data_IF_479065876075
#
_entry.id   IF_479065876075
#
_cell.length_a   1.000
_cell.length_b   1.000
_cell.length_c   1.000
_cell.angle_alpha   90.00
_cell.angle_beta   90.00
_cell.angle_gamma   90.00
#
_symmetry.space_group_name_H-M   'P 1'
#
loop_
_entity.id
_entity.type
_entity.pdbx_description
1 polymer ?
#
# COMPACT_ATOMS: atom_id res chain seq x y z
N UNK A 1 1.07 -16.24 -11.65
CA UNK A 1 -0.20 -16.36 -11.49
C UNK A 1 -0.33 -17.93 -10.86
N UNK A 2 -0.38 -18.45 -9.86
CA UNK A 2 -1.34 -19.62 -9.67
C UNK A 2 -2.81 -19.29 -9.76
N UNK A 3 -3.86 -20.01 -10.60
CA UNK A 3 -5.33 -19.74 -10.72
C UNK A 3 -5.71 -19.01 -9.51
N UNK A 4 -6.65 -18.30 -9.16
CA UNK A 4 -7.31 -17.78 -7.97
C UNK A 4 -8.23 -19.15 -8.27
N UNK A 5 -8.60 -19.98 -6.86
CA UNK A 5 -9.57 -21.61 -6.92
C UNK A 5 -10.36 -20.73 -5.87
N UNK A 6 -11.82 -20.51 -6.43
CA UNK A 6 -12.81 -20.08 -4.76
C UNK A 6 -12.45 -21.07 -3.67
N UNK A 7 -12.93 -22.33 -4.74
CA UNK A 7 -13.24 -23.57 -4.07
C UNK A 7 -12.36 -24.21 -3.31
N UNK A 8 -10.75 -23.83 -3.50
CA UNK A 8 -9.31 -24.25 -3.26
C UNK A 8 -9.66 -23.48 -1.08
N UNK A 9 -10.28 -22.08 -1.49
CA UNK A 9 -10.08 -21.63 0.02
C UNK A 9 -10.91 -21.95 0.54
N UNK A 10 -12.30 -22.52 0.13
CA UNK A 10 -13.01 -22.88 0.89
C UNK A 10 -12.71 -24.07 1.48
N UNK A 11 -11.95 -25.00 0.50
CA UNK A 11 -11.45 -26.29 1.23
C UNK A 11 -10.06 -26.34 2.21
N UNK A 12 -9.33 -25.19 1.89
CA UNK A 12 -8.14 -25.11 2.82
C UNK A 12 -8.93 -24.62 4.38
N UNK A 13 -10.10 -23.41 3.98
CA UNK A 13 -10.83 -23.30 5.22
C UNK A 13 -11.31 -24.83 6.38
N UNK A 14 -11.72 -25.53 6.13
CA UNK A 14 -12.41 -26.58 6.28
C UNK A 14 -13.89 -26.11 6.01
N UNK A 15 -14.30 -25.55 5.05
CA UNK A 15 -15.95 -25.20 4.84
C UNK A 15 -16.16 -25.95 3.46
N UNK A 16 -17.57 -26.47 3.67
CA UNK A 16 -17.66 -27.17 2.28
C UNK A 16 -19.25 -26.93 1.44
N UNK A 17 -18.99 -25.77 1.39
CA UNK A 17 -20.75 -25.23 0.64
C UNK A 17 -20.90 -26.39 -1.00
N UNK A 18 -22.07 -26.38 -0.87
CA UNK A 18 -22.77 -26.67 -2.31
C UNK A 18 -22.00 -26.19 -3.49
N UNK A 19 -22.02 -26.74 -4.30
CA UNK A 19 -21.36 -25.86 -5.92
C UNK A 19 -22.30 -25.00 -5.97
N UNK A 20 -23.85 -25.26 -6.55
CA UNK A 20 -24.44 -24.18 -6.31
C UNK A 20 -23.90 -22.56 -5.50
N UNK A 21 -23.97 -23.37 -3.75
CA UNK A 21 -23.44 -21.80 -3.05
C UNK A 21 -22.30 -21.21 -3.58
N UNK A 22 -21.43 -22.03 -4.27
CA UNK A 22 -19.99 -21.71 -4.44
C UNK A 22 -20.18 -20.53 -5.49
N UNK A 23 -21.22 -20.92 -6.60
CA UNK A 23 -21.20 -20.14 -7.68
C UNK A 23 -22.03 -19.06 -7.33
N UNK A 24 -22.85 -19.16 -6.48
CA UNK A 24 -23.69 -17.31 -5.81
C UNK A 24 -22.75 -16.79 -5.64
N UNK A 25 -21.98 -17.16 -4.43
CA UNK A 25 -20.85 -16.34 -3.82
C UNK A 25 -19.74 -15.79 -4.66
N UNK A 26 -19.20 -16.71 -5.90
CA UNK A 26 -18.72 -16.21 -6.79
C UNK A 26 -19.10 -14.83 -7.54
N UNK A 27 -20.20 -14.92 -7.81
CA UNK A 27 -20.89 -13.74 -8.69
C UNK A 27 -20.61 -12.60 -7.82
N UNK A 28 -20.94 -12.59 -6.66
CA UNK A 28 -21.12 -11.30 -5.45
C UNK A 28 -19.43 -11.04 -5.43
N UNK A 29 -18.41 -12.19 -5.20
CA UNK A 29 -17.30 -11.18 -5.09
C UNK A 29 -16.68 -10.65 -6.60
N UNK A 30 -17.03 -11.28 -7.72
CA UNK A 30 -16.93 -10.68 -8.92
C UNK A 30 -17.51 -9.59 -9.38
N UNK A 31 -18.82 -8.87 -8.32
CA UNK A 31 -19.13 -7.63 -8.77
C UNK A 31 -18.46 -6.65 -7.46
N UNK A 32 -17.93 -6.98 -6.42
CA UNK A 32 -17.37 -6.22 -5.76
C UNK A 32 -15.79 -6.10 -5.76
N UNK A 33 -15.25 -6.89 -6.70
CA UNK A 33 -14.46 -6.27 -7.46
C UNK A 33 -13.39 -5.35 -8.19
N UNK A 34 -14.91 -4.89 -8.98
CA UNK A 34 -15.14 -3.99 -9.68
C UNK A 34 -15.07 -2.73 -9.25
N UNK A 35 -15.19 -2.82 -7.88
CA UNK A 35 -15.63 -1.13 -7.14
C UNK A 35 -14.54 -1.52 -5.72
N UNK A 36 -13.73 -2.60 -5.78
CA UNK A 36 -12.88 -2.25 -4.94
C UNK A 36 -12.23 -0.80 -4.62
N UNK A 37 -11.97 -0.15 -3.25
CA UNK A 37 -11.69 0.39 -3.21
C UNK A 37 -10.64 0.32 -1.34
N UNK A 38 -9.62 1.43 -0.64
CA UNK A 38 -9.44 0.84 0.57
C UNK A 38 -9.92 0.97 1.56
N UNK A 39 -11.09 1.95 1.67
CA UNK A 39 -12.00 1.68 2.41
C UNK A 39 -12.40 0.31 2.77
N UNK A 40 -12.69 -0.45 1.71
CA UNK A 40 -13.53 -1.32 1.43
C UNK A 40 -12.33 -2.70 2.30
N UNK A 41 -11.00 -2.48 1.75
CA UNK A 41 -9.96 -3.23 1.87
C UNK A 41 -9.44 -3.46 3.24
N UNK A 42 -9.98 -2.13 4.38
CA UNK A 42 -9.73 -2.03 4.95
C UNK A 42 -11.23 -3.06 6.63
N UNK A 43 -12.29 -2.86 5.79
CA UNK A 43 -13.07 -3.25 6.35
C UNK A 43 -12.99 -5.03 6.10
N UNK A 44 -12.69 -5.91 4.83
CA UNK A 44 -12.23 -7.03 4.45
C UNK A 44 -10.88 -7.32 5.26
N UNK A 45 -10.15 -6.86 5.86
CA UNK A 45 -9.01 -7.09 6.73
C UNK A 45 -9.52 -7.23 7.69
N UNK A 46 -10.37 -6.72 8.52
CA UNK A 46 -10.81 -6.36 9.83
C UNK A 46 -11.50 -7.72 9.93
N UNK A 47 -12.98 -8.14 8.92
CA UNK A 47 -13.44 -9.00 8.67
C UNK A 47 -12.58 -10.42 8.95
N UNK A 48 -11.40 -10.38 8.01
CA UNK A 48 -10.70 -11.41 7.80
C UNK A 48 -9.73 -11.38 9.60
N UNK A 49 -9.16 -10.87 10.50
CA UNK A 49 -8.89 -11.14 11.55
C UNK A 49 -9.32 -10.97 12.81
N UNK A 50 -11.37 -10.56 12.78
CA UNK A 50 -11.94 -10.97 13.38
C UNK A 50 -12.55 -9.92 14.33
N UNK A 51 -11.95 -8.86 13.83
CA UNK A 51 -11.54 -7.18 14.41
C UNK A 51 -13.49 -6.76 14.15
N UNK A 52 -13.74 -5.82 15.00
CA UNK A 52 -15.38 -4.78 14.91
C UNK A 52 -15.18 -3.69 13.79
N UNK A 53 -15.73 -4.21 12.86
CA UNK A 53 -15.67 -2.87 11.24
C UNK A 53 -16.19 -1.85 11.74
N UNK A 54 -16.59 -0.63 11.24
CA UNK A 54 -17.42 0.45 11.17
C UNK A 54 -18.28 -0.36 10.91
N UNK A 55 -19.95 0.35 12.15
CA UNK A 55 -21.15 0.35 11.91
C UNK A 55 -21.77 -0.32 10.48
N UNK A 56 -21.33 -0.30 9.19
CA UNK A 56 -21.70 -0.20 8.33
C UNK A 56 -20.69 -1.32 7.36
N UNK A 57 -21.31 -2.58 7.76
CA UNK A 57 -20.52 -3.68 6.76
C UNK A 57 -21.95 -4.30 6.14
N UNK A 58 -23.13 -3.37 5.62
CA UNK A 58 -24.12 -3.52 5.17
C UNK A 58 -23.44 -3.79 3.46
N UNK A 59 -22.26 -2.59 3.03
CA UNK A 59 -22.28 -3.06 1.76
C UNK A 59 -21.71 -4.70 1.45
N UNK A 60 -21.08 -5.24 2.60
CA UNK A 60 -20.39 -6.74 2.26
C UNK A 60 -21.58 -7.46 2.65
N UNK A 61 -22.52 -7.69 3.33
CA UNK A 61 -23.35 -8.14 3.55
C UNK A 61 -24.31 -8.60 2.58
N UNK A 62 -24.86 -7.32 2.02
CA UNK A 62 -26.18 -6.71 1.05
C UNK A 62 -25.81 -7.63 -0.33
N UNK A 63 -23.94 -7.05 -1.01
CA UNK A 63 -23.77 -7.90 -1.85
C UNK A 63 -23.63 -9.59 -2.35
N UNK A 64 -23.60 -9.91 -0.80
CA UNK A 64 -23.45 -11.15 -0.49
C UNK A 64 -25.35 -12.00 -0.81
N UNK A 65 -26.21 -10.93 0.05
CA UNK A 65 -27.43 -11.36 0.27
C UNK A 65 -28.37 -11.06 -1.09
N UNK A 66 -27.70 -10.33 -2.04
CA UNK A 66 -28.28 -9.72 -3.52
C UNK A 66 -28.59 -11.27 -4.01
N UNK A 67 -27.01 -12.23 -3.98
CA UNK A 67 -26.99 -13.28 -5.31
C UNK A 67 -26.97 -14.61 -4.09
N UNK A 68 -27.16 -14.65 -2.61
CA UNK A 68 -27.04 -15.62 -2.21
C UNK A 68 -28.50 -15.28 -0.87
N UNK A 69 -29.64 -15.16 -0.63
CA UNK A 69 -30.21 -14.88 0.18
C UNK A 69 -30.07 -15.53 1.73
N UNK A 70 -29.61 -16.53 1.76
CA UNK A 70 -28.98 -17.46 2.81
C UNK A 70 -27.75 -16.91 3.54
N UNK A 71 -26.89 -16.21 3.51
CA UNK A 71 -25.58 -15.60 3.41
C UNK A 71 -26.15 -14.57 4.86
N UNK A 72 -25.67 -15.32 6.51
CA UNK A 72 -25.71 -14.49 7.41
C UNK A 72 -23.99 -14.33 8.08
N UNK A 73 -23.91 -12.52 8.19
CA UNK A 73 -23.03 -12.44 8.98
C UNK A 73 -22.89 -12.96 10.27
N UNK A 74 -23.84 -12.84 11.25
CA UNK A 74 -23.96 -13.14 12.63
C UNK A 74 -23.27 -14.95 13.04
N UNK A 75 -23.92 -15.90 11.99
CA UNK A 75 -23.66 -17.20 12.30
C UNK A 75 -22.71 -17.91 11.50
N UNK A 76 -21.78 -16.91 10.64
CA UNK A 76 -21.28 -17.76 9.48
C UNK A 76 -19.42 -16.37 9.28
N UNK A 77 -18.96 -15.75 11.00
CA UNK A 77 -18.50 -15.39 10.83
C UNK A 77 -16.64 -15.70 10.40
N UNK A 78 -16.60 -17.79 10.47
CA UNK A 78 -15.58 -18.09 9.62
C UNK A 78 -15.32 -18.01 8.43
N UNK A 79 -16.92 -18.14 7.36
CA UNK A 79 -16.87 -18.51 6.21
C UNK A 79 -16.98 -16.48 5.45
N UNK A 80 -17.47 -15.76 6.41
CA UNK A 80 -16.51 -13.88 6.20
C UNK A 80 -15.62 -13.97 6.03
N UNK A 81 -14.83 -14.87 6.72
CA UNK A 81 -13.55 -14.54 6.84
C UNK A 81 -12.52 -14.90 5.95
N UNK A 82 -13.16 -15.67 5.21
CA UNK A 82 -12.64 -16.45 3.82
C UNK A 82 -12.90 -16.08 2.18
N UNK A 83 -14.17 -15.24 2.77
CA UNK A 83 -14.60 -14.53 1.68
C UNK A 83 -13.66 -13.72 1.86
N UNK A 84 -13.43 -13.07 3.02
CA UNK A 84 -12.69 -11.55 2.49
C UNK A 84 -10.92 -12.06 2.11
N UNK A 85 -10.14 -12.85 2.70
CA UNK A 85 -9.41 -13.56 1.91
C UNK A 85 -9.40 -13.65 0.20
N UNK A 86 -10.29 -14.46 0.06
CA UNK A 86 -10.97 -14.44 -1.36
C UNK A 86 -10.83 -13.37 -2.46
N UNK A 87 -11.32 -12.25 -1.39
CA UNK A 87 -11.32 -10.92 -2.22
C UNK A 87 -10.45 -10.50 -1.63
N UNK A 88 -9.41 -9.99 -0.66
CA UNK A 88 -8.19 -9.33 -0.51
C UNK A 88 -7.37 -9.96 -1.72
N UNK A 89 -7.18 -11.47 -2.07
CA UNK A 89 -6.23 -12.55 -3.18
C UNK A 89 -6.28 -11.73 -4.26
N UNK A 90 -7.40 -12.12 -4.51
CA UNK A 90 -7.95 -11.41 -6.10
C UNK A 90 -8.18 -10.10 -6.43
N UNK A 91 -7.62 -9.39 -5.21
CA UNK A 91 -7.66 -7.75 -5.40
C UNK A 91 -6.33 -7.64 -5.65
N UNK A 92 -5.40 -8.60 -4.89
CA UNK A 92 -3.94 -8.52 -5.09
C UNK A 92 -3.67 -9.06 -6.39
N UNK A 93 -4.24 -9.58 -6.74
CA UNK A 93 -3.93 -10.23 -8.30
C UNK A 93 -4.36 -9.21 -9.35
N UNK A 94 -5.16 -7.76 -9.02
CA UNK A 94 -5.55 -7.19 -10.21
C UNK A 94 -4.31 -5.92 -9.60
N UNK A 95 -3.59 -5.88 -8.69
CA UNK A 95 -3.14 -5.42 -8.60
C UNK A 95 -3.00 -4.39 -7.18
N UNK A 96 -3.89 -4.51 -6.57
CA UNK A 96 -4.46 -3.46 -5.62
C UNK A 96 -3.30 -3.71 -4.39
N UNK A 97 -2.01 -3.76 -4.42
CA UNK A 97 -1.11 -3.56 -2.95
C UNK A 97 -1.75 -3.58 -1.53
N UNK A 98 -2.51 -2.46 -1.43
CA UNK A 98 -3.15 -1.94 -0.32
C UNK A 98 -3.48 -3.75 0.52
N UNK A 99 -3.98 -4.09 -0.85
CA UNK A 99 -4.98 -5.96 -0.38
C UNK A 99 -3.58 -6.72 0.32
N UNK A 100 -2.42 -6.73 0.20
CA UNK A 100 -1.08 -7.34 0.80
C UNK A 100 -1.13 -6.19 1.90
N UNK A 101 -0.70 -4.87 1.75
CA UNK A 101 -0.21 -4.00 2.89
C UNK A 101 -0.63 -4.03 4.42
N UNK A 102 -1.97 -3.79 4.25
CA UNK A 102 -2.73 -3.63 5.06
C UNK A 102 -3.27 -4.89 5.93
N UNK A 103 -3.66 -6.53 5.38
CA UNK A 103 -2.84 -7.51 6.20
C UNK A 103 -2.05 -7.71 7.46
N UNK A 104 -1.01 -7.59 6.33
CA UNK A 104 0.21 -7.58 6.60
C UNK A 104 0.78 -6.11 8.08
N UNK A 105 0.51 -5.74 8.08
CA UNK A 105 0.23 -4.53 9.11
C UNK A 105 -0.37 -4.87 10.34
N UNK A 106 -1.76 -5.29 10.21
CA UNK A 106 -2.89 -5.62 11.34
C UNK A 106 -2.39 -7.03 11.89
N UNK A 107 -1.67 -8.24 11.16
CA UNK A 107 -1.05 -9.55 11.99
C UNK A 107 0.64 -9.10 12.40
N UNK A 108 0.62 -7.56 12.95
CA UNK A 108 1.32 -7.03 14.01
C UNK A 108 2.67 -7.33 14.39
N UNK A 109 3.08 -8.02 13.19
CA UNK A 109 4.43 -9.01 13.33
C UNK A 109 4.05 -10.36 13.84
N UNK A 110 2.40 -11.24 13.50
CA UNK A 110 2.51 -12.60 14.01
C UNK A 110 1.57 -12.49 15.01
N UNK A 111 1.33 -11.33 16.01
CA UNK A 111 1.17 -11.05 17.24
C UNK A 111 -0.60 -11.02 17.27
N UNK A 112 -1.06 -10.76 16.42
CA UNK A 112 -2.29 -10.94 15.83
C UNK A 112 -2.60 -11.96 14.92
N UNK A 113 -3.47 -12.87 15.10
CA UNK A 113 -3.58 -13.99 14.14
C UNK A 113 -5.17 -13.88 13.30
N UNK A 114 -5.20 -14.30 11.97
CA UNK A 114 -6.20 -14.33 11.74
C UNK A 114 -7.45 -15.66 11.98
N UNK A 115 -8.45 -15.38 11.78
CA UNK A 115 -9.65 -16.17 11.87
C UNK A 115 -9.44 -17.74 11.23
N UNK A 116 -8.59 -17.43 10.13
CA UNK A 116 -8.70 -18.88 9.04
C UNK A 116 -7.59 -18.42 8.20
N UNK A 117 -7.00 -19.35 7.64
CA UNK A 117 -5.87 -19.06 5.96
C UNK A 117 -4.67 -17.99 6.82
N UNK A 118 -3.66 -18.15 7.24
CA UNK A 118 -2.73 -17.67 8.25
C UNK A 118 -1.77 -17.69 7.52
N UNK A 119 -1.27 -19.22 6.02
CA UNK A 119 -0.74 -18.55 5.07
C UNK A 119 -0.91 -17.34 4.10
N UNK A 120 -1.65 -17.04 3.85
CA UNK A 120 -2.38 -15.52 3.44
C UNK A 120 -1.66 -14.39 3.51
N UNK A 121 -1.01 -14.37 5.17
CA UNK A 121 -0.08 -13.40 5.27
C UNK A 121 1.20 -13.36 4.39
N UNK A 122 1.61 -14.80 4.44
CA UNK A 122 2.92 -15.27 4.27
C UNK A 122 3.10 -15.22 2.61
N UNK A 123 2.06 -15.06 2.19
CA UNK A 123 1.86 -15.31 0.29
C UNK A 123 1.65 -13.64 0.13
N UNK A 124 1.02 -12.98 1.00
CA UNK A 124 1.16 -11.44 0.54
C UNK A 124 2.13 -10.64 0.66
N UNK A 125 2.91 -11.55 1.95
CA UNK A 125 4.06 -10.37 1.66
C UNK A 125 5.08 -11.04 0.87
N UNK A 126 5.39 -12.01 0.31
CA UNK A 126 6.08 -12.71 -0.74
C UNK A 126 5.47 -11.69 -2.31
N UNK A 127 4.28 -11.99 -2.40
CA UNK A 127 3.85 -10.31 -3.06
C UNK A 127 4.26 -9.29 -3.70
N UNK A 128 4.40 -8.76 -2.07
CA UNK A 128 4.46 -7.24 -1.70
C UNK A 128 6.66 -7.26 -2.37
N UNK A 129 7.10 -7.92 -1.96
CA UNK A 129 8.36 -8.00 -2.13
C UNK A 129 8.62 -7.97 -3.68
N UNK A 130 8.17 -8.91 -4.18
CA UNK A 130 7.74 -9.26 -5.85
C UNK A 130 7.31 -8.02 -6.82
N UNK A 131 6.52 -7.68 -6.39
CA UNK A 131 5.91 -6.10 -6.49
C UNK A 131 6.93 -4.99 -6.23
N UNK A 132 7.97 -4.98 -5.13
CA UNK A 132 9.05 -3.96 -5.11
C UNK A 132 9.85 -4.57 -6.01
N UNK A 133 10.34 -5.19 -6.65
CA UNK A 133 11.48 -5.53 -7.43
C UNK A 133 10.94 -5.32 -8.79
N UNK A 134 9.74 -5.96 -9.35
CA UNK A 134 9.65 -5.89 -10.66
C UNK A 134 9.18 -3.80 -10.81
N UNK A 135 8.47 -3.30 -10.05
CA UNK A 135 8.29 -1.61 -9.80
C UNK A 135 9.67 -0.58 -9.97
N UNK A 136 10.70 -1.33 -9.38
CA UNK A 136 12.18 -0.89 -9.22
C UNK A 136 13.19 -1.08 -10.90
N UNK A 137 12.42 -2.67 -10.81
CA UNK A 137 13.30 -3.03 -12.09
C UNK A 137 12.88 -2.72 -13.52
N UNK A 138 12.36 -1.75 -13.16
CA UNK A 138 11.36 -1.15 -14.49
C UNK A 138 12.80 -0.81 -15.98
N UNK A 139 12.77 -1.78 -17.17
CA UNK A 139 13.81 -1.26 -18.33
C UNK A 139 13.51 0.02 -18.57
N UNK A 140 14.84 0.45 -19.12
CA UNK A 140 15.19 1.91 -19.35
C UNK A 140 14.02 2.59 -20.63
N UNK A 141 13.85 3.86 -20.17
CA UNK A 141 13.30 4.77 -20.97
C UNK A 141 13.77 4.61 -22.33
N UNK A 142 12.57 3.84 -23.58
CA UNK A 142 12.78 3.88 -24.99
C UNK A 142 12.81 5.20 -25.72
N UNK A 143 13.54 5.56 -26.11
CA UNK A 143 13.90 6.64 -26.45
C UNK A 143 13.56 6.70 -27.88
N UNK A 144 13.90 5.40 -27.91
CA UNK A 144 12.78 4.88 -30.19
C UNK A 144 11.51 5.57 -30.49
N UNK A 145 10.57 5.64 -29.30
CA UNK A 145 9.68 5.80 -28.88
C UNK A 145 8.90 7.42 -29.42
N UNK A 146 10.03 8.15 -29.61
CA UNK A 146 10.12 9.75 -30.08
C UNK A 146 10.50 9.40 -31.65
N UNK A 147 9.71 9.76 -32.03
CA UNK A 147 9.56 8.93 -34.52
C UNK A 147 9.54 11.02 -34.71
N UNK A 148 10.01 10.60 -35.85
CA UNK A 148 10.02 11.99 -36.27
C UNK A 148 8.37 12.14 -36.94
N UNK A 149 7.67 12.85 -37.16
CA UNK A 149 6.46 13.17 -37.64
C UNK A 149 6.42 12.20 -39.46
N UNK A 150 5.61 11.53 -40.06
CA UNK A 150 5.32 11.05 -40.77
C UNK A 150 5.34 12.36 -41.82
N UNK A 151 6.07 11.85 -43.53
CA UNK A 151 5.97 13.07 -44.59
C UNK A 151 4.76 13.19 -44.45
N UNK A 152 4.58 14.47 -44.79
CA UNK A 152 2.92 15.33 -44.71
C UNK A 152 2.44 14.66 -46.05
N UNK A 153 1.03 14.15 -46.12
CA UNK A 153 0.53 13.86 -47.41
C UNK A 153 -0.16 14.84 -47.80
N UNK A 154 -0.28 16.19 -47.50
CA UNK A 154 -0.94 17.73 -48.48
C UNK A 154 0.00 17.91 -49.11
N UNK A 155 1.52 18.10 -49.11
CA UNK A 155 2.47 18.62 -49.72
C UNK A 155 1.86 17.66 -51.16
N UNK A 156 1.42 16.63 -51.19
CA UNK A 156 1.61 16.22 -52.55
C UNK A 156 0.16 16.35 -52.70
N UNK A 157 -0.85 16.88 -52.70
CA UNK A 157 -2.27 17.40 -52.85
C UNK A 157 -2.19 18.66 -53.50
N UNK A 158 -1.25 19.67 -52.48
CA UNK A 158 -0.54 21.02 -53.33
C UNK A 158 -0.82 20.97 -54.13
N UNK A 159 0.42 20.08 -54.59
CA UNK A 159 1.18 19.93 -56.30
C UNK A 159 0.62 19.72 -57.47
N UNK A 160 -1.12 19.61 -56.66
CA UNK A 160 -2.11 19.03 -57.93
C UNK A 160 -2.76 19.85 -58.26
N UNK A 161 -2.30 20.81 -57.35
CA UNK A 161 -3.73 22.48 -57.66
C UNK A 161 -2.85 23.36 -59.00
N UNK A 162 -4.04 23.17 -60.15
CA UNK A 162 -3.81 23.81 -61.62
C UNK A 162 -4.78 25.57 -61.10
N UNK A 163 -4.33 26.26 -61.96
CA UNK A 163 -4.81 27.88 -62.58
C UNK A 163 -6.27 28.18 -61.92
N UNK A 164 -7.24 26.72 -62.62
CA UNK A 164 -8.68 27.25 -62.38
C UNK A 164 -9.25 26.38 -61.01
N UNK A 165 -8.33 26.47 -59.82
CA UNK A 165 -9.27 26.21 -59.07
C UNK A 165 -9.96 26.69 -58.02
N UNK A 166 -11.08 25.88 -57.84
CA UNK A 166 -12.08 26.54 -57.28
C UNK A 166 -11.74 27.11 -55.71
N UNK A 167 -12.43 27.78 -54.98
CA UNK A 167 -12.25 28.40 -53.64
C UNK A 167 -12.70 27.00 -52.86
N UNK A 168 -13.49 26.04 -53.12
CA UNK A 168 -14.40 25.02 -52.39
C UNK A 168 -13.39 24.08 -52.14
N UNK A 169 -12.06 23.79 -53.57
CA UNK A 169 -11.08 22.86 -53.16
C UNK A 169 -10.19 23.23 -52.54
N UNK A 170 -9.75 24.17 -52.46
CA UNK A 170 -8.82 25.18 -51.80
C UNK A 170 -9.21 24.86 -50.12
N UNK A 171 -10.51 25.11 -49.58
CA UNK A 171 -10.71 24.92 -48.35
C UNK A 171 -10.87 23.81 -47.72
N UNK A 172 -10.99 22.40 -48.53
CA UNK A 172 -11.04 21.64 -48.03
C UNK A 172 -9.15 21.37 -48.05
N UNK A 173 -8.64 21.32 -48.99
CA UNK A 173 -6.83 21.17 -49.06
C UNK A 173 -6.34 21.83 -47.49
N UNK A 174 -7.10 23.44 -47.24
CA UNK A 174 -6.18 23.77 -45.30
C UNK A 174 -6.82 23.06 -44.58
N UNK A 175 -8.30 22.70 -44.71
CA UNK A 175 -9.19 22.08 -43.92
C UNK A 175 -7.99 20.66 -43.43
N UNK A 176 -7.98 19.84 -44.34
CA UNK A 176 -7.22 18.59 -44.20
C UNK A 176 -5.95 19.27 -43.76
N UNK A 177 -5.07 20.28 -44.19
CA UNK A 177 -3.93 20.15 -43.49
C UNK A 177 -3.69 20.47 -42.38
N UNK A 178 -4.86 21.48 -41.99
CA UNK A 178 -5.22 21.51 -40.23
C UNK A 178 -5.41 20.48 -39.60
N UNK A 179 -6.44 19.71 -39.90
CA UNK A 179 -6.62 17.99 -39.42
C UNK A 179 -5.26 17.21 -39.10
N UNK A 180 -4.46 17.06 -40.34
CA UNK A 180 -3.55 16.62 -40.33
C UNK A 180 -2.14 16.75 -39.56
N UNK A 181 -2.34 18.30 -39.47
CA UNK A 181 -1.40 18.81 -38.91
C UNK A 181 -1.39 18.74 -36.94
N UNK A 182 -2.56 18.79 -36.57
CA UNK A 182 -3.57 18.43 -35.64
C UNK A 182 -3.30 17.23 -35.05
N UNK A 183 -3.18 16.13 -35.87
CA UNK A 183 -2.71 14.68 -35.32
C UNK A 183 -1.77 14.43 -35.52
N UNK A 184 -0.53 15.02 -36.50
CA UNK A 184 0.70 14.73 -36.12
C UNK A 184 1.03 15.75 -34.99
N UNK A 185 0.66 16.66 -34.17
CA UNK A 185 0.85 17.24 -33.23
C UNK A 185 0.39 16.10 -31.85
N UNK A 186 -0.57 15.77 -31.95
CA UNK A 186 -1.18 14.66 -30.51
C UNK A 186 -0.71 13.58 -30.71
N UNK A 187 -0.02 12.80 -31.83
CA UNK A 187 0.96 11.70 -31.92
C UNK A 187 2.36 12.37 -31.20
N UNK A 188 2.88 13.47 -31.57
CA UNK A 188 4.39 13.94 -31.28
C UNK A 188 4.23 14.26 -29.57
N UNK A 189 3.27 14.55 -29.42
CA UNK A 189 2.62 14.95 -27.81
C UNK A 189 2.82 13.55 -27.42
N UNK A 190 1.85 12.66 -27.76
CA UNK A 190 1.65 10.93 -26.84
C UNK A 190 3.17 10.76 -26.91
N UNK A 191 3.93 10.68 -27.88
CA UNK A 191 5.24 9.48 -28.28
C UNK A 191 5.76 10.96 -26.95
N UNK A 192 6.22 12.12 -26.79
CA UNK A 192 6.89 12.66 -25.89
C UNK A 192 6.66 12.17 -24.29
N UNK A 193 5.19 12.75 -24.05
CA UNK A 193 4.87 12.04 -22.88
C UNK A 193 5.14 10.59 -22.33
N UNK A 194 5.14 9.31 -23.15
CA UNK A 194 5.26 8.39 -22.92
C UNK A 194 6.49 7.76 -22.68
N UNK A 195 7.68 8.99 -23.00
CA UNK A 195 9.34 8.94 -22.71
C UNK A 195 9.31 9.99 -21.63
N UNK A 196 8.84 10.81 -21.34
CA UNK A 196 9.39 12.50 -20.01
C UNK A 196 8.57 11.29 -19.04
N UNK A 197 7.13 11.17 -18.79
CA UNK A 197 6.80 10.85 -17.96
C UNK A 197 7.71 9.36 -16.62
N UNK A 198 7.91 8.39 -17.57
CA UNK A 198 8.66 7.59 -17.17
C UNK A 198 9.96 7.55 -16.75
N UNK A 199 10.92 9.12 -17.09
CA UNK A 199 12.25 9.55 -17.21
C UNK A 199 11.98 10.10 -15.86
N UNK A 200 10.90 11.03 -15.41
CA UNK A 200 10.74 11.91 -14.08
C UNK A 200 10.04 10.74 -13.02
N UNK A 201 9.51 10.03 -13.56
CA UNK A 201 9.44 8.36 -12.43
C UNK A 201 10.42 7.89 -11.73
N UNK A 202 11.72 7.79 -13.01
CA UNK A 202 12.99 7.60 -12.63
C UNK A 202 13.99 8.74 -11.81
N UNK A 203 13.52 9.56 -12.22
CA UNK A 203 14.68 10.72 -11.52
C UNK A 203 14.00 10.94 -10.16
N UNK A 204 12.46 10.54 -9.87
CA UNK A 204 12.10 10.59 -8.52
C UNK A 204 12.44 9.75 -7.51
N UNK A 205 12.37 8.23 -7.85
CA UNK A 205 12.72 7.06 -7.66
C UNK A 205 14.35 7.21 -6.95
N UNK A 206 15.38 8.00 -7.80
CA UNK A 206 16.91 7.87 -8.01
C UNK A 206 16.91 8.68 -6.68
N UNK A 207 16.39 9.88 -6.30
CA UNK A 207 16.19 11.12 -5.35
C UNK A 207 15.74 10.26 -4.09
N UNK A 208 14.90 9.49 -3.77
CA UNK A 208 14.58 8.79 -2.68
C UNK A 208 15.55 8.11 -2.26
N UNK A 209 15.89 7.10 -3.48
CA UNK A 209 17.29 6.29 -2.84
C UNK A 209 18.54 6.91 -2.29
N UNK A 210 19.11 8.00 -3.54
CA UNK A 210 19.92 8.76 -2.58
C UNK A 210 19.73 9.38 -1.54
N UNK A 211 18.55 9.88 -1.12
CA UNK A 211 18.50 10.41 -0.07
C UNK A 211 18.23 9.21 1.23
N UNK A 212 17.80 8.07 0.93
CA UNK A 212 17.86 7.03 1.93
C UNK A 212 19.07 7.04 2.33
N UNK A 213 19.95 6.74 1.09
CA UNK A 213 20.90 6.37 1.23
C UNK A 213 22.24 7.53 2.04
N UNK A 214 22.20 8.29 2.48
CA UNK A 214 22.77 9.79 3.16
C UNK A 214 22.26 9.64 4.12
N UNK A 215 20.93 9.58 4.31
CA UNK A 215 20.61 8.63 5.61
C UNK A 215 21.05 8.22 6.54
N UNK A 216 21.44 7.07 5.15
CA UNK A 216 21.77 5.71 6.13
C UNK A 216 23.24 5.89 7.12
N UNK A 217 23.92 6.97 5.98
CA UNK A 217 25.62 6.94 5.80
C UNK A 217 25.42 8.05 7.10
N UNK A 218 24.48 8.50 7.06
CA UNK A 218 24.57 9.81 8.24
C UNK A 218 24.39 9.68 9.32
N UNK A 219 23.68 8.43 9.87
CA UNK A 219 23.36 7.50 10.88
C UNK A 219 23.01 8.73 12.12
N UNK A 220 21.68 9.22 11.53
CA UNK A 220 21.02 10.55 12.58
C UNK A 220 19.73 10.95 11.94
N UNK A 221 18.88 10.25 13.09
CA UNK A 221 17.14 10.31 13.32
C UNK A 221 16.71 11.91 12.86
N UNK A 222 15.66 12.16 11.75
CA UNK A 222 15.71 13.44 11.59
C UNK A 222 14.54 13.99 12.33
N UNK A 223 13.59 13.41 12.64
CA UNK A 223 12.74 13.39 13.85
C UNK A 223 13.14 14.04 14.81
N UNK A 224 14.05 13.20 15.63
CA UNK A 224 14.53 13.29 17.07
C UNK A 224 16.09 14.45 17.06
N UNK A 225 16.28 14.73 15.96
CA UNK A 225 17.37 15.56 15.45
C UNK A 225 18.83 15.09 15.90
N UNK A 226 18.95 13.48 15.90
CA UNK A 226 20.25 12.97 17.02
C UNK A 226 20.68 11.82 16.62
N UNK A 227 21.81 11.84 16.35
CA UNK A 227 22.32 10.19 16.42
C UNK A 227 22.08 9.13 16.73
N UNK A 228 21.71 7.91 15.62
CA UNK A 228 21.11 6.85 15.85
C UNK A 228 21.88 6.22 17.48
N UNK A 229 23.67 6.53 17.16
CA UNK A 229 24.10 6.14 18.81
C UNK A 229 23.67 7.02 19.75
N UNK A 230 22.72 7.96 20.22
CA UNK A 230 22.63 8.30 21.01
C UNK A 230 21.34 7.54 21.55
N UNK A 231 20.68 7.09 20.58
CA UNK A 231 19.08 6.45 21.14
C UNK A 231 19.27 4.91 21.47
N UNK A 232 18.24 4.75 22.89
CA UNK A 232 17.65 2.98 22.84
C UNK A 232 17.86 2.11 21.80
N UNK A 233 17.50 1.28 22.07
CA UNK A 233 17.64 0.54 20.66
C UNK A 233 15.89 0.08 20.32
N UNK A 234 15.10 0.37 21.07
CA UNK A 234 13.83 0.67 21.03
C UNK A 234 13.27 1.66 19.96
N UNK A 235 13.53 2.97 20.49
CA UNK A 235 13.40 4.37 20.50
C UNK A 235 13.92 4.43 19.13
N UNK A 236 15.63 3.61 18.61
CA UNK A 236 16.01 3.57 17.20
C UNK A 236 15.22 3.08 16.52
N UNK A 237 14.84 1.77 16.57
CA UNK A 237 13.91 1.21 15.63
C UNK A 237 12.89 1.91 15.59
N UNK A 238 11.92 2.09 16.49
CA UNK A 238 10.82 3.27 16.07
C UNK A 238 10.94 4.34 15.01
N UNK A 239 12.18 5.32 15.50
CA UNK A 239 12.50 6.30 14.90
C UNK A 239 13.41 5.89 13.26
N UNK A 240 13.95 4.59 13.25
CA UNK A 240 14.47 4.64 12.22
C UNK A 240 13.39 4.16 11.02
N UNK A 241 12.00 3.31 11.70
CA UNK A 241 11.32 3.10 10.70
C UNK A 241 10.17 4.40 10.42
N UNK A 242 10.02 5.57 10.95
CA UNK A 242 9.49 6.52 10.68
C UNK A 242 10.09 7.51 10.04
N UNK A 243 11.55 7.64 10.03
CA UNK A 243 12.09 8.24 8.99
C UNK A 243 12.45 7.89 7.87
N UNK A 244 12.63 6.59 8.15
CA UNK A 244 12.41 5.51 6.36
C UNK A 244 11.22 5.93 5.98
N UNK A 245 10.02 6.19 6.56
CA UNK A 245 8.58 5.93 5.71
C UNK A 245 8.58 7.72 5.18
N UNK A 246 9.11 8.55 5.85
CA UNK A 246 9.11 10.01 5.39
C UNK A 246 10.37 10.02 4.16
N UNK A 247 11.21 9.31 4.22
CA UNK A 247 12.16 9.33 2.71
C UNK A 247 11.19 8.35 1.74
N UNK A 248 10.15 7.83 1.53
CA UNK A 248 9.73 6.64 0.99
C UNK A 248 9.02 7.71 0.71
N UNK A 249 8.72 8.22 -1.04
CA UNK A 249 7.79 8.66 -1.60
C UNK A 249 6.84 7.79 -2.59
N UNK A 250 7.57 6.56 -3.13
CA UNK A 250 6.93 5.99 -4.45
C UNK A 250 6.03 4.95 -3.93
N UNK A 251 5.31 4.20 -4.52
CA UNK A 251 4.04 3.68 -4.42
C UNK A 251 4.64 1.93 -3.83
N UNK A 252 6.32 1.80 -4.20
CA UNK A 252 6.57 0.42 -3.80
C UNK A 252 7.77 0.73 -2.75
N UNK A 253 7.45 -0.10 -1.44
CA UNK A 253 8.81 0.45 -0.79
C UNK A 253 10.13 -0.90 -1.19
N UNK A 254 11.39 0.08 -1.04
CA UNK A 254 12.52 -0.59 -1.39
C UNK A 254 12.58 -1.63 -0.98
N UNK A 255 13.03 -3.13 -1.80
CA UNK A 255 13.12 -4.63 -0.97
C UNK A 255 14.27 -4.55 0.01
N UNK A 256 15.50 -4.00 -0.27
CA UNK A 256 16.21 -3.63 0.84
C UNK A 256 15.73 -2.92 2.17
N UNK A 257 14.77 -2.51 2.28
CA UNK A 257 13.95 -1.73 3.57
C UNK A 257 14.53 -2.74 4.82
N UNK A 258 13.92 -4.39 5.06
CA UNK A 258 15.15 -4.54 6.18
C UNK A 258 16.07 -4.91 6.40
N UNK A 259 17.11 -4.49 5.33
CA UNK A 259 18.53 -4.47 5.51
C UNK A 259 18.94 -3.09 6.02
N UNK A 260 18.28 -2.20 5.51
CA UNK A 260 18.13 -0.79 5.59
C UNK A 260 18.25 -0.41 7.38
N UNK A 261 17.03 -0.89 7.63
CA UNK A 261 16.35 -0.94 9.09
C UNK A 261 17.25 -1.43 10.10
N UNK A 262 17.78 -3.01 9.54
CA UNK A 262 18.68 -3.38 10.09
C UNK A 262 19.98 -2.51 10.31
N UNK A 263 20.32 -2.27 9.34
CA UNK A 263 21.98 -1.40 9.18
C UNK A 263 21.76 0.04 10.79
N UNK A 264 20.85 0.88 10.07
CA UNK A 264 20.63 1.72 11.62
C UNK A 264 20.52 1.17 12.79
N UNK A 265 19.73 0.41 13.06
CA UNK A 265 19.22 -0.42 14.39
C UNK A 265 20.70 -1.07 14.96
N UNK A 266 21.56 -1.40 14.71
CA UNK A 266 22.54 -1.78 14.94
C UNK A 266 23.76 -0.82 15.27
N UNK A 267 23.71 0.23 15.11
CA UNK A 267 24.32 1.59 15.49
C UNK A 267 23.78 1.66 16.80
N UNK A 268 22.66 1.73 17.07
CA UNK A 268 22.37 2.37 18.26
C UNK A 268 23.11 2.37 19.81
N UNK A 269 22.73 3.20 20.50
CA UNK A 269 23.30 3.08 21.62
C UNK A 269 23.82 2.08 22.40
N UNK A 270 22.73 0.97 22.75
CA UNK A 270 22.75 -0.45 23.45
C UNK A 270 22.79 -1.27 22.61
N UNK A 271 24.12 -2.30 22.88
CA UNK A 271 24.63 -3.37 21.67
C UNK A 271 23.42 -3.63 21.12
N UNK A 272 23.32 -4.12 20.07
CA UNK A 272 22.09 -4.79 19.10
C UNK A 272 21.99 -6.57 19.76
N UNK A 273 21.23 -6.40 20.80
CA UNK A 273 20.55 -7.82 21.18
C UNK A 273 19.20 -7.92 20.47
N UNK A 274 19.23 -9.06 20.36
CA UNK A 274 18.66 -9.80 19.74
C UNK A 274 17.06 -10.22 20.70
N UNK A 275 17.14 -9.89 21.34
CA UNK A 275 16.19 -9.96 22.76
C UNK A 275 15.09 -9.04 22.72
N UNK A 276 14.05 -9.43 22.39
CA UNK A 276 12.67 -8.67 22.13
C UNK A 276 12.78 -7.51 22.85
N UNK A 277 11.72 -6.34 22.65
CA UNK A 277 11.92 -4.94 23.67
C UNK A 277 10.44 -5.41 23.75
N UNK A 278 9.87 -4.30 25.05
CA UNK A 278 8.35 -4.72 25.50
C UNK A 278 7.68 -3.09 24.83
N UNK A 279 6.40 -3.50 24.15
CA UNK A 279 6.15 -1.67 23.50
C UNK A 279 6.07 -0.96 24.29
N UNK A 280 5.24 -1.39 25.43
CA UNK A 280 4.78 -0.18 27.04
C UNK A 280 6.40 0.01 27.08
N UNK A 281 7.49 -0.25 27.35
CA UNK A 281 8.62 0.13 27.86
C UNK A 281 9.54 1.05 26.68
N UNK A 282 9.10 0.66 25.47
CA UNK A 282 9.50 1.96 24.75
C UNK A 282 9.18 3.24 24.50
N UNK A 283 7.53 2.70 24.51
CA UNK A 283 6.65 4.18 24.06
C UNK A 283 6.86 4.74 25.37
N UNK A 284 6.99 4.25 26.66
CA UNK A 284 7.45 5.47 27.73
C UNK A 284 8.51 6.17 27.53
N UNK A 285 9.67 5.91 26.52
CA UNK A 285 10.92 5.97 26.37
C UNK A 285 11.04 7.40 25.58
N UNK A 286 10.13 7.42 24.85
CA UNK A 286 9.96 8.50 23.95
C UNK A 286 9.52 9.76 24.48
N UNK A 287 9.85 10.72 23.35
CA UNK A 287 9.71 12.38 24.25
C UNK A 287 8.81 12.63 24.16
N UNK A 288 7.92 13.36 25.11
CA UNK A 288 6.41 13.61 25.17
C UNK A 288 5.82 14.50 24.17
N UNK A 289 6.75 15.29 23.01
CA UNK A 289 6.68 16.60 22.36
C UNK A 289 6.70 15.55 21.03
N UNK A 290 6.81 14.05 20.69
CA UNK A 290 6.94 13.11 19.73
C UNK A 290 5.57 13.59 18.84
N UNK A 291 4.64 13.74 19.36
CA UNK A 291 3.13 14.08 18.57
C UNK A 291 2.93 14.90 17.58
N UNK A 292 3.97 16.33 18.05
CA UNK A 292 3.88 17.24 17.12
C UNK A 292 4.56 17.17 16.17
N UNK A 293 5.58 16.62 16.13
CA UNK A 293 6.45 16.17 14.81
C UNK A 293 5.78 14.98 13.80
N UNK A 294 4.95 14.46 14.21
CA UNK A 294 4.42 13.22 13.74
C UNK A 294 3.64 13.24 12.69
N UNK A 295 2.91 14.47 12.31
CA UNK A 295 2.01 15.02 11.17
C UNK A 295 0.84 14.02 10.73
N UNK A 296 0.46 13.39 11.78
CA UNK A 296 -1.02 12.42 11.87
C UNK A 296 -1.98 12.63 11.42
N UNK A 297 -2.04 12.19 10.48
CA UNK A 297 -3.27 12.50 9.04
C UNK A 297 -4.76 12.38 10.18
N UNK A 298 -5.75 13.28 9.68
CA UNK A 298 -7.32 12.77 10.34
C UNK A 298 -7.98 11.49 9.63
N UNK A 299 -7.69 10.71 8.71
CA UNK A 299 -7.87 9.64 8.53
C UNK A 299 -7.63 8.47 9.30
N UNK A 300 -5.95 8.83 10.23
CA UNK A 300 -5.62 7.73 11.13
C UNK A 300 -6.87 7.04 11.73
N UNK A 301 -7.83 7.83 12.38
CA UNK A 301 -9.07 6.80 12.92
C UNK A 301 -9.52 5.94 12.39
N UNK A 302 -9.52 5.65 11.41
CA UNK A 302 -10.29 4.62 10.28
C UNK A 302 -9.19 3.22 11.03
N UNK A 303 -8.04 3.47 11.02
CA UNK A 303 -6.93 2.43 11.16
C UNK A 303 -6.35 2.33 11.71
N UNK A 304 -6.79 3.09 13.21
CA UNK A 304 -6.19 2.79 14.49
C UNK A 304 -6.21 1.68 15.12
N UNK A 305 -7.10 0.68 15.23
CA UNK A 305 -7.41 -0.60 15.60
C UNK A 305 -6.29 -1.52 14.73
N UNK A 306 -5.81 -1.16 13.76
CA UNK A 306 -4.74 -1.85 12.62
C UNK A 306 -3.66 -1.35 13.19
N UNK A 307 -3.13 0.04 13.21
CA UNK A 307 -1.61 0.40 13.32
C UNK A 307 -1.24 0.46 14.59
N UNK A 308 -1.07 -0.85 15.29
CA UNK A 308 -0.85 -1.10 16.50
C UNK A 308 0.79 -0.44 17.28
N UNK A 309 1.79 0.08 16.58
CA UNK A 309 2.62 1.24 17.09
C UNK A 309 2.44 2.36 17.14
N UNK A 310 1.56 2.44 16.06
CA UNK A 310 1.58 3.90 16.13
C UNK A 310 0.31 4.13 17.16
N UNK A 311 -0.74 3.50 17.52
CA UNK A 311 -1.52 3.73 17.99
C UNK A 311 -1.10 3.53 19.78
N UNK A 312 -0.30 3.03 19.80
CA UNK A 312 0.77 3.19 21.30
C UNK A 312 1.21 4.53 21.48
N UNK A 313 1.84 5.12 20.54
CA UNK A 313 2.53 5.56 20.82
C UNK A 313 1.55 7.33 21.10
N UNK A 314 0.22 7.60 20.19
CA UNK A 314 -0.65 8.31 20.34
C UNK A 314 -1.07 8.57 21.75
N UNK A 315 -1.76 6.85 22.00
CA UNK A 315 -2.48 7.09 22.99
C UNK A 315 -1.64 7.37 24.90
N UNK A 316 -0.42 6.84 24.09
CA UNK A 316 0.40 7.25 25.23
C UNK A 316 0.96 9.02 25.58
N UNK A 317 1.07 9.54 24.34
CA UNK A 317 0.91 10.84 24.37
C UNK A 317 -0.60 11.30 24.89
N UNK A 318 -1.65 11.43 24.55
CA UNK A 318 -3.24 11.62 24.69
C UNK A 318 -3.29 11.47 26.46
N UNK A 319 -3.22 10.36 26.83
CA UNK A 319 -3.72 10.29 28.10
C UNK A 319 -2.24 10.13 29.48
N UNK A 320 -1.10 10.35 28.88
CA UNK A 320 0.15 10.17 29.11
C UNK A 320 0.25 9.07 29.33
N UNK A 321 1.72 8.84 30.57
CA UNK A 321 2.54 7.96 30.84
C UNK A 321 1.74 7.07 31.83
N UNK A 322 1.74 5.59 31.95
CA UNK A 322 1.06 4.81 32.91
C UNK A 322 0.13 3.61 32.40
N UNK A 323 -0.59 3.01 33.36
CA UNK A 323 -2.01 1.89 32.66
C UNK A 323 -2.41 2.33 31.81
N UNK A 324 -3.30 3.41 32.53
CA UNK A 324 -4.48 4.25 31.41
C UNK A 324 -4.39 4.14 30.53
N UNK A 325 -3.25 4.85 29.51
CA UNK A 325 -3.15 4.64 28.30
C UNK A 325 -3.40 2.80 27.31
N UNK A 326 -2.24 2.39 28.18
CA UNK A 326 -2.19 0.26 27.78
C UNK A 326 -3.72 0.16 27.91
N UNK A 327 -4.60 0.43 28.86
CA UNK A 327 -5.88 0.19 28.85
C UNK A 327 -6.65 0.41 27.57
N UNK A 328 -6.60 1.88 27.26
CA UNK A 328 -6.88 2.05 26.21
C UNK A 328 -6.68 1.70 24.62
N UNK A 329 -4.74 1.53 24.79
CA UNK A 329 -4.60 1.04 23.53
C UNK A 329 -5.23 -0.48 23.75
N UNK A 330 -5.26 -1.47 24.43
CA UNK A 330 -5.96 -2.89 24.52
C UNK A 330 -7.26 -2.63 23.94
N UNK A 331 -8.40 -1.37 24.65
CA UNK A 331 -9.18 -1.45 24.23
C UNK A 331 -9.68 -1.16 22.63
N UNK A 332 -8.77 -0.77 21.99
CA UNK A 332 -8.53 -0.15 20.40
C UNK A 332 -8.49 -1.14 19.37
N UNK A 333 -7.05 -1.65 19.84
CA UNK A 333 -6.33 -2.59 19.25
C UNK A 333 -6.75 -4.08 19.75
N UNK A 334 -7.01 -4.27 21.02
CA UNK A 334 -7.61 -5.98 21.12
C UNK A 334 -6.42 -6.41 21.63
N UNK A 335 -4.99 -5.85 21.37
CA UNK A 335 -3.75 -6.17 22.14
C UNK A 335 -2.94 -6.12 23.21
N UNK A 336 -1.97 -6.73 24.00
CA UNK A 336 -1.56 -5.96 25.46
C UNK A 336 -0.50 -5.06 24.43
N UNK A 337 -0.25 -4.18 25.77
CA UNK A 337 0.80 -3.22 25.54
C UNK A 337 2.31 -3.74 26.17
N UNK A 338 2.07 -5.42 26.88
CA UNK A 338 3.08 -5.88 26.71
C UNK A 338 3.83 -7.11 25.49
N UNK A 339 3.54 -6.74 24.46
CA UNK A 339 3.86 -7.66 23.40
C UNK A 339 5.38 -7.46 22.90
N UNK A 340 6.04 -8.31 22.77
CA UNK A 340 7.08 -8.60 22.75
C UNK A 340 7.46 -8.29 20.94
N UNK A 341 8.44 -7.18 20.80
CA UNK A 341 8.97 -7.33 19.29
C UNK A 341 10.52 -7.43 19.60
N UNK A 342 11.12 -8.13 18.17
CA UNK A 342 12.51 -7.47 17.99
C UNK A 342 12.75 -6.04 16.95
N UNK A 343 13.55 -5.53 17.97
CA UNK A 343 13.83 -4.18 17.29
C UNK A 343 13.57 -4.14 15.56
N UNK A 344 14.19 -5.34 15.26
CA UNK A 344 13.56 -5.08 13.38
C UNK A 344 12.42 -5.04 13.30
N UNK A 345 11.57 -6.28 13.40
CA UNK A 345 10.09 -5.79 13.40
C UNK A 345 9.16 -5.26 13.72
N UNK A 346 9.79 -4.37 14.95
CA UNK A 346 9.30 -3.35 15.48
C UNK A 346 9.39 -1.73 14.51
N UNK A 347 10.81 -1.70 13.62
CA UNK A 347 11.39 -1.13 13.07
C UNK A 347 10.18 -1.39 11.79
N UNK A 348 10.04 -2.11 11.27
CA UNK A 348 9.61 -2.46 9.96
C UNK A 348 8.10 -2.47 10.07
N UNK A 349 7.17 -2.83 11.27
CA UNK A 349 6.49 -2.44 11.73
C UNK A 349 5.34 -1.28 11.75
N UNK A 350 6.68 -0.50 12.26
CA UNK A 350 6.39 1.12 12.28
C UNK A 350 6.40 2.32 11.21
N UNK A 351 7.39 1.57 9.86
CA UNK A 351 7.60 1.96 8.46
C UNK A 351 6.67 1.59 8.04
N UNK A 352 5.50 0.39 8.19
CA UNK A 352 4.61 -0.20 7.22
C UNK A 352 3.70 1.07 7.58
N UNK A 353 3.24 0.85 8.90
CA UNK A 353 2.00 1.80 9.32
C UNK A 353 2.19 2.97 9.32
N UNK A 354 3.33 3.51 8.81
CA UNK A 354 3.60 4.98 8.67
C UNK A 354 3.67 5.45 7.39
N UNK A 355 3.56 4.30 6.37
CA UNK A 355 3.27 4.29 5.41
C UNK A 355 2.09 4.46 4.66
N UNK A 356 1.43 3.18 5.43
CA UNK A 356 -0.01 3.68 5.35
C UNK A 356 -1.23 4.42 5.97
N UNK A 357 -0.27 4.96 6.78
CA UNK A 357 -1.07 6.09 7.07
C UNK A 357 -0.79 7.51 6.00
N UNK A 358 0.73 7.60 5.56
CA UNK A 358 0.54 8.68 4.39
C UNK A 358 -0.37 8.73 3.21
N UNK A 359 -0.76 7.04 3.03
CA UNK A 359 -1.05 7.27 1.63
C UNK A 359 -2.77 7.34 2.21
N UNK A 360 -2.97 7.09 3.06
CA UNK A 360 -4.71 7.60 3.69
C UNK A 360 -5.12 8.75 3.76
N UNK A 361 -3.47 9.56 3.76
CA UNK A 361 -4.15 11.14 3.93
C UNK A 361 -4.43 12.20 2.85
#
# INVERSE_FOLDING_TARGET
>A
MGSYNFADQYKAANISPGPEIIKLRKEAVDKILTDLDDDKIIDLTKIYFGLSTSSKNDWFRDAFLETDPSFSLIDNKREASVLSVCLLSAALANGEINAALIPIITSASGHRKPLLQPDFIHDAQQILIDYSFEARNKSQVDFKKIKSPAKNKIGLEVDKLTEETDILSLAKIVKSSSNESHDALQIGINQIYSVIVPLVGQVNELREEVGMLWWLIGGHSRILNKPFSELDIGVAAIMAGLDLATLTHGDSSPVATPAILQRVIINARSKPSKKPVSLDSIVNLLPSDLHDSLEISSNYSTVADLCVITTAIIKSQDIGQGDSWQQAFKKTTGLDANIQLSPLNLAIQMYQESLLISKLS
#
